data_IF_865936066128
#
_entry.id   IF_865936066128
#
_cell.length_a   1.000
_cell.length_b   1.000
_cell.length_c   1.000
_cell.angle_alpha   90.00
_cell.angle_beta   90.00
_cell.angle_gamma   90.00
#
_symmetry.space_group_name_H-M   'P 1'
#
loop_
_entity.id
_entity.type
_entity.pdbx_description
1 polymer ?
#
# COMPACT_ATOMS: atom_id res chain seq x y z
N UNK A 1 3.33 -3.56 8.61
CA UNK A 1 3.88 -2.54 9.02
C UNK A 1 5.62 -3.28 8.34
N UNK A 2 5.80 -4.89 8.35
CA UNK A 2 7.27 -5.32 8.26
C UNK A 2 7.44 -5.12 6.22
N UNK A 3 6.08 -5.05 5.39
CA UNK A 3 6.39 -4.93 3.93
C UNK A 3 6.55 -3.68 3.67
N UNK A 4 5.63 -2.77 4.27
CA UNK A 4 5.92 -1.35 4.00
C UNK A 4 7.73 -0.65 4.16
N UNK A 5 7.43 -1.31 5.70
CA UNK A 5 9.11 -0.62 5.97
C UNK A 5 9.92 -0.92 5.66
N UNK A 6 10.07 -2.30 5.07
CA UNK A 6 11.56 -3.38 3.95
C UNK A 6 11.29 -2.45 2.34
N UNK A 7 9.97 -2.24 2.18
CA UNK A 7 10.00 -1.09 0.57
C UNK A 7 10.42 0.02 1.05
N UNK A 8 10.10 0.71 1.98
CA UNK A 8 10.65 2.58 1.97
C UNK A 8 12.25 2.21 2.17
N UNK A 9 12.70 1.49 3.33
CA UNK A 9 14.36 1.44 3.58
C UNK A 9 15.33 0.82 2.41
N UNK A 10 14.80 -0.36 1.55
CA UNK A 10 15.21 -0.47 0.51
C UNK A 10 15.18 0.62 -0.48
N UNK A 11 14.47 1.34 -0.76
CA UNK A 11 14.01 2.56 -2.09
C UNK A 11 15.29 3.27 -1.83
N UNK A 12 15.19 3.73 0.33
CA UNK A 12 16.05 4.87 0.84
C UNK A 12 17.51 4.09 0.56
N UNK A 13 17.80 2.88 0.51
CA UNK A 13 19.06 2.70 0.44
C UNK A 13 19.58 2.53 -0.95
N UNK A 14 18.90 2.51 -1.38
CA UNK A 14 18.91 2.33 -3.51
C UNK A 14 19.15 4.14 -3.72
N UNK A 15 18.38 4.76 -3.56
CA UNK A 15 18.64 6.33 -3.72
C UNK A 15 17.93 7.13 -2.59
N UNK A 16 19.31 7.62 -1.98
CA UNK A 16 18.09 8.29 -0.49
C UNK A 16 17.55 10.09 -0.79
N UNK A 17 17.95 10.24 -2.49
CA UNK A 17 17.15 11.27 -3.05
C UNK A 17 15.72 10.75 -3.11
N UNK A 18 15.52 10.16 -2.97
CA UNK A 18 14.20 9.54 -3.70
C UNK A 18 12.84 10.05 -2.46
N UNK A 19 12.01 10.90 -3.14
CA UNK A 19 10.76 11.39 -2.32
C UNK A 19 9.82 10.76 -1.63
N UNK A 20 9.48 9.99 -1.06
CA UNK A 20 8.21 8.88 -0.96
C UNK A 20 7.51 9.53 -0.36
N UNK A 21 5.55 9.35 -0.40
CA UNK A 21 4.47 9.45 -0.09
C UNK A 21 3.53 8.43 0.20
N UNK A 22 3.58 7.91 1.24
CA UNK A 22 2.51 6.91 1.59
C UNK A 22 1.28 7.95 1.41
N UNK A 23 0.42 6.85 1.08
CA UNK A 23 -1.41 6.84 0.32
C UNK A 23 -2.31 6.27 1.01
N UNK A 24 -3.06 6.39 1.59
CA UNK A 24 -3.82 6.01 2.29
C UNK A 24 -5.51 6.12 2.01
N UNK A 25 -5.37 4.67 1.07
CA UNK A 25 -7.02 4.89 0.02
C UNK A 25 -8.25 4.20 0.93
N UNK A 26 -9.49 4.92 0.97
CA UNK A 26 -10.64 4.23 1.61
C UNK A 26 -10.90 3.17 0.87
N UNK A 27 -11.58 2.21 1.98
CA UNK A 27 -12.21 0.76 1.90
C UNK A 27 -13.00 0.86 2.53
N UNK A 28 -13.64 -0.36 1.90
CA UNK A 28 -14.94 -0.46 2.98
C UNK A 28 -15.10 -0.80 4.46
N UNK A 29 -13.68 -1.54 4.77
CA UNK A 29 -13.34 -1.60 6.14
C UNK A 29 -12.71 -1.03 7.09
N UNK A 30 -12.33 0.31 6.50
CA UNK A 30 -11.31 1.89 7.24
C UNK A 30 -13.00 2.61 7.11
N UNK A 31 -13.57 2.58 6.54
CA UNK A 31 -15.12 3.96 6.70
C UNK A 31 -15.58 3.69 8.12
N UNK A 32 -15.49 2.53 8.37
CA UNK A 32 -17.04 2.79 9.53
C UNK A 32 -16.16 2.80 11.09
N UNK A 33 -14.41 2.46 10.76
CA UNK A 33 -14.30 2.57 11.57
C UNK A 33 -13.60 4.13 12.06
N UNK A 34 -13.17 5.11 11.13
CA UNK A 34 -12.97 6.64 10.85
C UNK A 34 -13.73 7.18 11.26
N UNK A 35 -15.49 6.36 10.47
CA UNK A 35 -16.94 7.31 11.20
C UNK A 35 -16.89 7.58 12.55
N UNK A 36 -16.52 6.74 13.24
CA UNK A 36 -16.49 6.56 15.10
C UNK A 36 -14.99 7.16 15.44
N UNK A 37 -14.21 7.80 14.86
CA UNK A 37 -13.35 8.36 15.30
C UNK A 37 -11.94 7.70 15.37
N UNK A 38 -11.77 6.62 14.66
CA UNK A 38 -10.46 5.80 15.11
C UNK A 38 -10.30 5.76 14.13
N UNK A 39 -8.27 5.08 14.21
CA UNK A 39 -7.69 4.96 13.31
C UNK A 39 -7.74 3.57 12.87
N UNK A 40 -7.96 2.89 11.66
CA UNK A 40 -7.94 1.70 11.35
C UNK A 40 -5.90 1.15 11.69
N UNK A 41 -6.23 0.13 12.35
CA UNK A 41 -4.65 -0.43 12.87
C UNK A 41 -3.70 -0.45 11.29
N UNK A 42 -3.86 -0.50 10.08
CA UNK A 42 -3.49 -0.93 9.26
C UNK A 42 -2.42 0.97 8.69
N UNK A 43 -3.58 1.98 8.90
CA UNK A 43 -3.03 3.10 8.76
C UNK A 43 -2.02 3.35 9.58
N UNK A 44 -2.26 3.31 10.98
CA UNK A 44 -1.36 3.47 12.37
C UNK A 44 0.03 3.24 11.87
N UNK A 45 -0.29 1.43 11.57
CA UNK A 45 1.02 1.14 11.34
C UNK A 45 2.24 1.54 10.50
N UNK A 46 1.15 1.99 9.02
CA UNK A 46 2.10 2.77 7.85
C UNK A 46 2.82 4.30 8.78
N UNK A 47 1.66 5.03 9.27
CA UNK A 47 2.11 6.13 9.65
C UNK A 47 3.40 5.85 10.78
N UNK A 48 3.31 4.64 11.50
CA UNK A 48 4.60 4.16 12.40
C UNK A 48 6.01 4.58 11.94
N UNK A 49 5.26 3.78 10.13
CA UNK A 49 6.64 3.43 9.69
C UNK A 49 7.00 4.88 8.69
N UNK A 50 5.99 5.57 8.38
CA UNK A 50 6.01 7.23 7.53
C UNK A 50 6.83 8.19 8.57
N UNK A 51 6.86 7.98 10.08
CA UNK A 51 7.33 9.12 10.77
C UNK A 51 8.75 8.86 11.37
N UNK A 52 8.98 7.28 11.40
CA UNK A 52 10.20 6.67 11.52
C UNK A 52 11.09 7.02 10.64
N UNK A 53 11.15 6.61 9.03
CA UNK A 53 11.85 7.29 8.02
C UNK A 53 11.61 8.75 7.83
N UNK A 54 10.77 9.42 7.88
CA UNK A 54 10.25 10.76 8.03
C UNK A 54 10.11 11.02 6.55
N UNK A 55 9.00 10.17 6.46
CA UNK A 55 8.65 10.33 4.38
C UNK A 55 7.37 10.75 4.86
N UNK A 56 6.77 11.44 3.71
CA UNK A 56 5.50 12.21 3.86
C UNK A 56 4.32 11.26 3.84
N UNK A 57 3.06 11.39 4.27
CA UNK A 57 2.14 10.32 4.20
C UNK A 57 0.63 11.43 3.94
N UNK A 58 -0.28 10.86 3.21
CA UNK A 58 -1.66 11.61 3.31
C UNK A 58 -2.67 10.72 3.52
N UNK A 59 -3.49 10.85 3.87
CA UNK A 59 -4.35 10.03 4.67
C UNK A 59 -6.19 10.47 3.99
N UNK A 60 -6.13 9.64 2.74
CA UNK A 60 -7.49 10.30 1.82
C UNK A 60 -8.94 9.07 2.35
N UNK A 61 -8.30 8.21 2.88
CA UNK A 61 -9.86 7.54 3.51
C UNK A 61 -10.65 8.49 4.90
N UNK A 62 -9.44 9.06 5.50
CA UNK A 62 -9.96 10.35 6.30
C UNK A 62 -10.72 11.23 5.71
N UNK A 63 -10.46 11.69 4.49
CA UNK A 63 -10.85 12.95 3.75
C UNK A 63 -12.20 12.01 3.28
N UNK A 64 -12.35 11.09 2.54
CA UNK A 64 -13.45 10.61 2.00
C UNK A 64 -14.16 10.30 3.20
N UNK A 65 -13.58 9.70 4.68
CA UNK A 65 -15.47 9.84 5.47
C UNK A 65 -15.62 10.70 6.04
N UNK A 66 -14.67 11.89 6.22
CA UNK A 66 -15.31 13.06 6.41
C UNK A 66 -16.15 13.71 5.21
N UNK A 67 -16.48 13.84 4.00
CA UNK A 67 -17.02 14.27 2.86
C UNK A 67 -18.05 13.27 2.55
N UNK A 68 -18.16 11.97 2.95
CA UNK A 68 -19.49 11.08 3.09
C UNK A 68 -20.30 10.99 4.61
N UNK A 69 -19.76 11.68 5.36
CA UNK A 69 -20.58 12.05 6.88
C UNK A 69 -20.91 13.43 6.39
N UNK A 70 -20.73 14.31 6.00
CA UNK A 70 -21.51 15.67 5.26
C UNK A 70 -21.96 15.54 4.15
N UNK A 71 -22.40 14.16 3.85
CA UNK A 71 -23.30 14.32 2.42
C UNK A 71 -22.82 14.53 1.43
N UNK A 72 -21.85 14.87 1.18
CA UNK A 72 -21.06 14.97 -0.05
C UNK A 72 -21.38 14.62 -1.30
N UNK A 73 -20.95 13.24 -0.84
CA UNK A 73 -21.63 12.07 -2.11
C UNK A 73 -21.81 10.75 -1.58
N UNK A 74 -22.25 10.15 -2.16
CA UNK A 74 -22.54 8.64 -1.67
C UNK A 74 -21.47 7.73 -2.13
N UNK A 75 -20.61 6.71 -0.61
CA UNK A 75 -19.96 5.70 -1.14
C UNK A 75 -20.27 4.96 -2.92
N UNK A 76 -21.46 4.69 -2.71
CA UNK A 76 -21.97 4.39 -4.69
C UNK A 76 -21.68 5.36 -5.60
N UNK A 77 -21.74 6.41 -5.73
CA UNK A 77 -21.46 7.44 -6.29
C UNK A 77 -19.48 7.64 -6.74
N UNK A 78 -18.82 7.55 -5.06
CA UNK A 78 -17.87 7.79 -5.04
C UNK A 78 -16.85 6.36 -6.19
N UNK A 79 -17.64 4.85 -6.08
CA UNK A 79 -17.22 4.18 -6.78
C UNK A 79 -16.64 3.12 -5.86
N UNK A 80 -16.77 2.68 -4.75
CA UNK A 80 -16.80 2.22 -3.57
C UNK A 80 -14.73 2.26 -3.59
N UNK A 81 -14.12 1.01 -3.55
CA UNK A 81 -12.60 0.98 -2.91
C UNK A 81 -12.02 0.85 -4.57
N UNK A 82 -12.78 1.11 -5.54
CA UNK A 82 -12.30 1.11 -6.97
C UNK A 82 -13.36 2.00 -7.70
N UNK A 83 -12.77 3.48 -7.67
CA UNK A 83 -13.28 4.48 -7.56
C UNK A 83 -13.85 4.63 -8.95
N UNK A 84 -14.81 5.35 -9.56
CA UNK A 84 -15.61 5.87 -11.00
C UNK A 84 -14.78 7.11 -10.91
N UNK A 85 -14.83 7.67 -11.83
CA UNK A 85 -14.41 8.64 -12.45
C UNK A 85 -14.24 9.84 -11.49
N UNK A 86 -15.63 9.69 -10.66
CA UNK A 86 -16.42 11.05 -10.32
C UNK A 86 -15.21 10.83 -9.03
N UNK A 87 -15.07 9.82 -7.95
CA UNK A 87 -14.15 9.12 -7.08
C UNK A 87 -12.87 9.29 -7.79
N UNK A 88 -12.03 9.13 -8.54
CA UNK A 88 -10.42 9.72 -8.82
C UNK A 88 -10.65 10.97 -8.98
N UNK A 89 -11.30 11.99 -9.62
CA UNK A 89 -10.77 13.03 -9.30
C UNK A 89 -11.24 13.63 -7.90
N UNK A 90 -11.58 13.06 -7.04
CA UNK A 90 -11.83 13.85 -5.50
C UNK A 90 -10.30 13.07 -5.03
N UNK A 91 -9.57 12.08 -5.04
CA UNK A 91 -8.13 11.58 -4.59
C UNK A 91 -7.54 12.00 -5.63
N UNK A 92 -7.42 12.72 -7.02
CA UNK A 92 -6.59 13.68 -7.54
C UNK A 92 -6.38 14.96 -6.97
N UNK A 93 -7.33 15.63 -7.00
CA UNK A 93 -7.32 16.70 -6.12
C UNK A 93 -6.83 17.21 -4.87
N UNK A 94 -6.99 15.79 -3.95
CA UNK A 94 -6.63 15.89 -2.81
C UNK A 94 -4.99 15.40 -3.00
N UNK A 95 -4.44 14.68 -4.02
CA UNK A 95 -3.13 14.71 -4.07
C UNK A 95 -2.04 16.27 -4.82
N UNK A 96 -3.06 15.96 -5.65
CA UNK A 96 -2.64 17.87 -6.12
C UNK A 96 -2.31 18.44 -5.51
N UNK A 97 -3.09 18.89 -4.57
CA UNK A 97 -3.24 19.81 -3.32
C UNK A 97 -1.41 19.96 -2.47
N UNK A 98 -1.46 18.43 -1.92
CA UNK A 98 -0.33 17.80 -1.48
C UNK A 98 1.18 18.50 -2.38
N UNK A 99 0.92 17.63 -3.79
CA UNK A 99 2.52 18.33 -4.50
C UNK A 99 2.31 19.95 -4.50
N UNK A 100 1.50 20.69 -4.62
CA UNK A 100 1.51 22.10 -5.08
C UNK A 100 1.85 22.59 -3.62
N UNK A 101 1.62 21.72 -2.25
CA UNK A 101 2.43 22.27 -1.14
C UNK A 101 3.79 21.83 -0.90
N UNK A 102 4.37 21.01 -1.30
CA UNK A 102 5.55 20.28 -1.20
C UNK A 102 6.58 21.55 -2.87
N UNK A 103 5.55 21.57 -3.60
CA UNK A 103 6.27 23.12 -4.81
C UNK A 103 6.50 23.96 -4.01
N UNK A 104 5.70 24.88 -3.53
CA UNK A 104 5.87 26.03 -2.77
C UNK A 104 6.97 25.80 -1.63
N UNK A 105 7.05 24.79 -0.92
CA UNK A 105 8.21 24.31 0.13
C UNK A 105 9.33 24.87 -0.67
N UNK A 106 9.85 23.89 -1.89
CA UNK A 106 10.63 23.44 -2.62
C UNK A 106 11.26 24.83 -3.07
N UNK A 107 10.14 25.83 -4.09
CA UNK A 107 10.50 26.80 -3.97
C UNK A 107 10.95 27.76 -3.12
N UNK A 108 10.48 27.72 -1.93
CA UNK A 108 11.10 28.62 -0.60
C UNK A 108 12.46 28.28 -0.21
N UNK A 109 13.03 27.05 -0.28
CA UNK A 109 13.98 26.56 0.38
C UNK A 109 14.58 25.82 -0.70
N UNK A 110 15.55 26.14 -1.66
CA UNK A 110 16.17 25.16 -2.66
C UNK A 110 17.21 24.51 -2.02
N UNK A 111 17.12 23.47 -1.19
CA UNK A 111 18.29 23.12 -0.43
C UNK A 111 17.65 21.36 -0.91
N UNK A 112 18.39 20.53 -1.85
CA UNK A 112 18.26 19.13 -1.35
C UNK A 112 18.72 18.42 -0.78
N UNK A 113 17.72 17.70 0.02
CA UNK A 113 18.01 17.19 1.17
C UNK A 113 18.27 15.38 0.92
N UNK A 114 19.27 14.98 1.11
CA UNK A 114 19.14 13.05 1.40
C UNK A 114 18.32 13.05 2.67
N UNK A 115 17.82 11.90 2.32
CA UNK A 115 17.13 11.26 3.73
C UNK A 115 18.27 10.21 4.51
N UNK A 116 17.31 10.83 5.93
CA UNK A 116 18.59 9.91 6.63
C UNK A 116 18.04 8.91 6.77
N UNK A 117 18.43 7.25 6.83
CA UNK A 117 17.94 6.40 7.28
C UNK A 117 18.31 5.68 8.42
N UNK A 118 17.36 5.56 9.22
CA UNK A 118 17.37 5.15 10.74
C UNK A 118 18.43 4.05 10.98
N UNK A 119 19.46 3.66 11.78
CA UNK A 119 20.21 2.98 12.09
C UNK A 119 18.99 1.57 12.39
N UNK A 120 17.92 1.73 13.58
CA UNK A 120 17.38 0.73 13.85
C UNK A 120 16.41 0.19 13.06
N UNK A 121 15.91 -0.60 12.32
CA UNK A 121 14.31 -1.04 12.71
C UNK A 121 13.25 -0.96 13.24
N UNK A 122 12.11 -0.32 12.92
CA UNK A 122 11.20 -0.83 13.48
C UNK A 122 10.65 -2.29 14.12
N UNK A 123 10.58 -3.23 13.20
CA UNK A 123 10.87 -4.20 12.82
C UNK A 123 12.11 -5.10 12.31
N UNK A 124 12.63 -5.88 13.25
CA UNK A 124 14.06 -6.51 12.89
C UNK A 124 13.98 -7.49 11.66
N UNK A 125 12.63 -7.89 11.73
CA UNK A 125 12.31 -8.72 10.48
C UNK A 125 11.55 -8.26 9.25
N UNK A 126 11.86 -6.64 9.24
CA UNK A 126 11.31 -5.98 7.85
C UNK A 126 11.88 -6.76 6.67
N UNK A 127 11.10 -6.13 5.78
CA UNK A 127 11.10 -7.29 4.13
C UNK A 127 12.27 -6.54 3.90
N UNK A 128 13.25 -5.87 3.98
CA UNK A 128 13.97 -5.01 3.49
C UNK A 128 15.63 -5.62 2.05
N UNK A 129 15.64 -7.32 2.76
CA UNK A 129 16.67 -7.88 1.69
C UNK A 129 15.29 -9.18 1.68
N UNK A 130 14.17 -8.89 1.00
CA UNK A 130 13.31 -10.27 0.13
C UNK A 130 13.81 -10.73 -0.83
N UNK A 131 13.88 -11.83 -1.16
CA UNK A 131 14.14 -12.76 -1.97
C UNK A 131 13.17 -13.37 -2.81
N UNK A 132 12.66 -13.53 -4.35
CA UNK A 132 11.86 -14.23 -4.72
C UNK A 132 12.66 -16.19 -4.64
N UNK A 133 11.75 -16.90 -4.33
CA UNK A 133 12.72 -18.02 -4.41
C UNK A 133 11.70 -18.61 -5.56
N UNK A 134 12.79 -18.89 -6.78
CA UNK A 134 12.04 -19.93 -7.56
C UNK A 134 11.18 -21.05 -7.35
N UNK A 135 10.51 -21.64 -8.03
CA UNK A 135 9.60 -22.99 -7.24
C UNK A 135 10.58 -24.33 -7.81
N UNK A 136 12.02 -24.09 -8.74
CA UNK A 136 12.77 -25.20 -9.13
C UNK A 136 13.75 -24.85 -7.90
N UNK A 137 13.81 -24.34 -7.31
CA UNK A 137 14.63 -24.28 -5.79
C UNK A 137 13.77 -24.74 -4.56
N UNK A 138 12.66 -24.77 -4.44
CA UNK A 138 11.71 -25.11 -3.60
C UNK A 138 11.70 -26.44 -3.08
N UNK A 139 11.78 -27.01 -1.96
CA UNK A 139 11.88 -28.43 -1.24
C UNK A 139 10.39 -29.07 -1.00
N UNK A 140 9.90 -29.33 -2.03
CA UNK A 140 8.58 -29.87 -2.07
C UNK A 140 8.35 -30.98 -0.81
N UNK A 141 7.26 -30.43 0.05
CA UNK A 141 7.54 -31.59 1.20
C UNK A 141 5.58 -32.73 1.09
N UNK A 142 5.60 -33.21 2.39
CA UNK A 142 4.17 -33.96 1.54
C UNK A 142 3.50 -32.85 2.01
N UNK A 143 2.37 -33.48 1.34
CA UNK A 143 0.90 -32.40 0.99
C UNK A 143 0.98 -31.25 0.17
N UNK A 144 1.97 -30.76 -0.79
CA UNK A 144 2.59 -30.18 -1.74
C UNK A 144 2.20 -30.99 -2.63
N UNK A 145 2.38 -30.13 -4.16
CA UNK A 145 2.57 -30.37 -5.11
C UNK A 145 2.69 -29.03 -6.02
N UNK A 146 3.37 -29.43 -7.52
CA UNK A 146 3.57 -28.26 -8.31
C UNK A 146 2.95 -28.98 -9.45
N UNK A 147 2.12 -27.97 -10.01
CA UNK A 147 1.15 -27.78 -10.92
C UNK A 147 1.54 -26.28 -11.84
N UNK A 148 2.09 -27.05 -12.97
CA UNK A 148 2.81 -25.79 -13.96
C UNK A 148 1.79 -25.25 -14.76
N UNK A 149 0.80 -25.53 -15.12
CA UNK A 149 -0.57 -24.72 -15.91
C UNK A 149 -1.59 -25.12 -14.81
N UNK A 150 -1.78 -23.71 -13.88
CA UNK A 150 -2.48 -23.70 -12.81
C UNK A 150 -3.49 -22.89 -13.56
N UNK A 151 -4.81 -24.06 -13.20
CA UNK A 151 -5.54 -23.43 -13.87
C UNK A 151 -7.32 -24.14 -13.14
N UNK A 152 -7.62 -23.53 -11.93
CA UNK A 152 -8.31 -24.45 -10.98
C UNK A 152 -9.34 -24.61 -11.79
N UNK A 153 -10.61 -25.27 -11.17
CA UNK A 153 -11.67 -25.72 -11.98
C UNK A 153 -12.88 -24.59 -10.76
N UNK A 154 -13.81 -23.54 -11.59
CA UNK A 154 -13.65 -22.43 -10.45
C UNK A 154 -15.30 -22.05 -9.60
N UNK A 155 -14.86 -22.31 -8.30
CA UNK A 155 -15.30 -21.59 -7.41
C UNK A 155 -15.16 -20.34 -7.07
N UNK A 156 -13.72 -19.48 -7.78
CA UNK A 156 -13.41 -18.38 -7.71
C UNK A 156 -13.42 -17.38 -9.06
N UNK A 157 -13.29 -16.19 -8.90
CA UNK A 157 -13.11 -15.34 -10.05
C UNK A 157 -11.34 -15.41 -10.50
N UNK A 158 -11.28 -15.94 -11.92
CA UNK A 158 -10.15 -16.17 -12.75
C UNK A 158 -9.68 -14.67 -12.80
N UNK A 159 -8.50 -14.22 -12.67
CA UNK A 159 -8.34 -13.20 -13.68
C UNK A 159 -6.89 -13.26 -13.99
N UNK A 160 -7.60 -12.77 -15.69
CA UNK A 160 -6.34 -12.81 -16.40
C UNK A 160 -4.80 -13.03 -15.98
N UNK A 161 -3.70 -13.70 -16.04
CA UNK A 161 -2.57 -13.29 -16.11
C UNK A 161 -2.40 -14.10 -14.65
N UNK A 162 -3.10 -14.30 -13.53
CA UNK A 162 -2.81 -15.17 -12.22
C UNK A 162 -3.68 -16.99 -12.56
N UNK A 163 -3.68 -16.92 -14.29
CA UNK A 163 -3.86 -18.55 -14.23
C UNK A 163 -3.02 -19.10 -15.48
N UNK A 164 -3.06 -20.50 -15.61
CA UNK A 164 -1.80 -20.88 -16.52
C UNK A 164 -0.40 -20.70 -16.12
N UNK A 165 -0.25 -20.22 -15.09
CA UNK A 165 0.95 -20.14 -14.39
C UNK A 165 1.29 -21.09 -13.68
N UNK A 166 2.74 -21.81 -12.97
CA UNK A 166 3.57 -22.61 -12.26
C UNK A 166 3.08 -22.27 -10.72
N UNK A 167 1.93 -23.28 -9.89
CA UNK A 167 1.76 -22.67 -8.68
C UNK A 167 1.70 -24.27 -7.86
N UNK A 168 1.99 -23.49 -6.60
CA UNK A 168 2.77 -24.21 -5.36
C UNK A 168 1.04 -24.69 -5.04
N UNK A 169 0.48 -26.03 -5.03
CA UNK A 169 -0.77 -26.12 -4.18
C UNK A 169 -0.77 -26.99 -3.44
N UNK A 170 -1.42 -26.98 -1.86
CA UNK A 170 -1.19 -27.66 -1.01
C UNK A 170 -2.39 -29.38 -1.57
N UNK A 171 -1.81 -30.08 -1.38
CA UNK A 171 -2.76 -31.59 -1.94
C UNK A 171 -3.83 -31.78 -0.69
N UNK A 172 -5.01 -31.79 -1.22
CA UNK A 172 -6.09 -32.33 -0.42
C UNK A 172 -5.40 -33.42 0.39
N UNK A 173 -5.96 -33.65 1.74
CA UNK A 173 -5.60 -34.43 2.66
C UNK A 173 -6.14 -35.97 2.34
#
# INVERSE_FOLDING_TARGET
MRGVEGEIRHALEVNPETDIVLTHFATDGFLPIIARRQMPDAILNYERVANHYRVSSVNLAQEISERLQDGQFTWKEFGYAHPHPYGQSVYTAAISNLLDEMQREINAESIRRLHEIPAAQLDPYSYTKGHFIPLSRVRIGRGWKITDDWNPDNKYEKRKGFVHVPMLEAARP
#
